data_IF_455583514257
#
_entry.id   IF_455583514257
#
_cell.length_a   1.000
_cell.length_b   1.000
_cell.length_c   1.000
_cell.angle_alpha   90.00
_cell.angle_beta   90.00
_cell.angle_gamma   90.00
#
_symmetry.space_group_name_H-M   'P 1'
#
loop_
_entity.id
_entity.type
_entity.pdbx_description
1 polymer ?
#
# COMPACT_ATOMS: atom_id res chain seq x y z
N UNK A 1 2.08 -9.52 -1.48
CA UNK A 1 2.65 -8.01 -1.14
C UNK A 1 3.19 -7.86 0.32
N UNK A 2 2.39 -8.12 1.61
CA UNK A 2 2.57 -7.60 2.84
C UNK A 2 3.38 -9.11 2.89
N UNK A 3 3.02 -10.37 3.03
CA UNK A 3 3.70 -11.58 2.86
C UNK A 3 4.56 -11.40 2.67
N UNK A 4 5.11 -10.88 1.30
CA UNK A 4 6.47 -11.10 0.72
C UNK A 4 7.37 -10.20 1.72
N UNK A 5 7.31 -8.72 1.79
CA UNK A 5 7.82 -8.04 3.14
C UNK A 5 7.74 -8.59 4.30
N UNK A 6 6.77 -9.49 4.96
CA UNK A 6 7.20 -10.63 5.91
C UNK A 6 8.13 -11.45 6.19
N UNK A 7 8.40 -11.74 4.66
CA UNK A 7 9.70 -13.20 4.51
C UNK A 7 10.79 -12.24 4.26
N UNK A 8 10.85 -11.13 3.70
CA UNK A 8 11.92 -10.53 3.43
C UNK A 8 12.41 -10.03 4.95
N UNK A 9 11.30 -9.20 5.96
CA UNK A 9 11.83 -9.28 7.27
C UNK A 9 12.48 -10.41 7.79
N UNK A 10 11.85 -11.53 7.91
CA UNK A 10 12.08 -12.66 8.41
C UNK A 10 13.58 -12.95 8.05
N UNK A 11 14.33 -13.20 6.74
CA UNK A 11 15.03 -13.49 6.35
C UNK A 11 16.27 -12.54 7.11
N UNK A 12 16.18 -11.04 7.26
CA UNK A 12 17.16 -10.60 8.09
C UNK A 12 17.26 -10.27 9.52
N UNK A 13 15.87 -10.15 10.17
CA UNK A 13 16.05 -10.72 11.64
C UNK A 13 15.54 -11.74 12.52
N UNK A 14 15.85 -12.37 11.43
CA UNK A 14 15.39 -14.44 11.83
C UNK A 14 14.13 -14.40 13.28
N UNK A 15 13.44 -13.58 13.29
CA UNK A 15 12.02 -13.61 13.89
C UNK A 15 11.43 -13.25 12.77
N UNK A 16 9.76 -14.14 13.08
CA UNK A 16 8.78 -14.09 12.23
C UNK A 16 7.59 -13.08 12.61
N UNK A 17 7.41 -11.91 12.26
CA UNK A 17 6.37 -10.90 12.97
C UNK A 17 4.99 -10.35 11.95
N UNK A 18 4.69 -11.60 11.45
CA UNK A 18 3.39 -11.81 10.63
C UNK A 18 2.17 -10.94 11.21
N UNK A 19 2.03 -10.53 12.40
CA UNK A 19 0.73 -10.53 13.21
C UNK A 19 1.30 -8.72 13.22
N UNK A 20 2.41 -8.24 13.48
CA UNK A 20 2.13 -6.48 13.50
C UNK A 20 2.50 -6.15 12.10
N UNK A 21 2.64 -6.91 11.28
CA UNK A 21 2.73 -5.97 9.40
C UNK A 21 1.11 -6.51 9.29
N UNK A 22 0.00 -7.31 9.78
CA UNK A 22 -1.07 -7.33 8.83
C UNK A 22 -1.88 -6.28 9.72
N UNK A 23 -1.62 -6.59 11.27
CA UNK A 23 -2.00 -5.38 11.98
C UNK A 23 -2.16 -3.98 11.91
N UNK A 24 -0.76 -3.60 11.52
CA UNK A 24 -0.28 -2.05 11.01
C UNK A 24 -1.18 -1.89 9.57
N UNK A 25 -0.95 -2.33 8.97
CA UNK A 25 -2.03 -2.56 7.59
C UNK A 25 -2.69 -2.35 7.61
N UNK A 26 -3.89 -2.90 8.42
CA UNK A 26 -5.35 -3.13 8.87
C UNK A 26 -5.66 -1.21 9.87
N UNK A 27 -5.10 -1.30 10.55
CA UNK A 27 -5.50 -0.04 11.02
C UNK A 27 -4.69 1.38 9.93
N UNK A 28 -3.89 1.47 9.51
CA UNK A 28 -3.60 2.12 8.25
C UNK A 28 -5.10 2.52 7.75
N UNK A 29 -5.07 1.07 6.99
CA UNK A 29 -5.89 1.31 5.54
C UNK A 29 -8.10 2.20 6.95
N UNK A 30 -7.97 1.87 8.18
CA UNK A 30 -9.10 2.05 8.80
C UNK A 30 -8.58 3.56 8.90
N UNK A 31 -7.88 4.27 8.89
CA UNK A 31 -7.54 5.50 9.51
C UNK A 31 -7.82 6.33 8.45
N UNK A 32 -6.76 5.62 7.26
CA UNK A 32 -7.04 6.40 5.88
C UNK A 32 -8.25 6.51 5.35
N UNK A 33 -9.29 5.67 5.40
CA UNK A 33 -10.70 5.37 5.10
C UNK A 33 -11.11 6.03 5.76
N UNK A 34 -11.34 6.52 7.22
CA UNK A 34 -12.02 7.73 8.00
C UNK A 34 -11.55 9.17 7.74
N UNK A 35 -10.39 9.28 7.10
CA UNK A 35 -9.51 10.89 6.55
C UNK A 35 -10.51 10.62 5.41
N UNK A 36 -10.56 9.82 4.38
CA UNK A 36 -11.45 9.48 2.98
C UNK A 36 -12.87 9.99 3.20
N UNK A 37 -13.55 9.34 3.88
CA UNK A 37 -14.88 9.72 4.26
C UNK A 37 -15.40 11.36 4.64
N UNK A 38 -14.29 11.91 5.60
CA UNK A 38 -14.05 13.05 5.96
C UNK A 38 -14.24 14.13 5.00
N UNK A 39 -12.87 14.17 4.26
CA UNK A 39 -13.27 14.82 3.10
C UNK A 39 -13.92 15.08 2.05
N UNK A 40 -14.31 13.62 1.59
CA UNK A 40 -15.40 13.68 0.60
C UNK A 40 -16.82 13.95 1.20
N UNK A 41 -16.81 13.65 2.36
CA UNK A 41 -18.22 14.52 2.62
C UNK A 41 -18.21 16.20 2.39
N UNK A 42 -17.03 16.51 3.10
CA UNK A 42 -16.86 18.24 2.81
C UNK A 42 -16.84 18.43 1.10
N UNK A 43 -15.98 17.88 0.65
CA UNK A 43 -16.28 17.75 -1.03
C UNK A 43 -17.79 18.04 -1.85
N UNK A 44 -18.52 17.02 -1.29
CA UNK A 44 -19.86 16.91 -1.47
C UNK A 44 -20.74 17.76 -1.63
N UNK A 45 -20.63 18.68 -0.33
CA UNK A 45 -21.72 19.60 1.02
C UNK A 45 -20.96 20.52 -0.01
N UNK A 46 -19.80 21.17 -0.63
CA UNK A 46 -19.24 22.18 -1.25
C UNK A 46 -20.08 21.89 -3.03
N UNK A 47 -19.73 20.85 -3.55
CA UNK A 47 -20.83 20.84 -4.69
C UNK A 47 -22.62 21.17 -4.34
N UNK A 48 -23.00 21.08 -3.36
CA UNK A 48 -24.16 21.39 -3.17
C UNK A 48 -24.90 20.81 -3.13
N UNK A 49 -24.84 19.31 -3.19
CA UNK A 49 -25.85 18.16 -2.59
C UNK A 49 -26.45 18.42 -1.62
N UNK A 50 -27.72 18.26 -1.87
CA UNK A 50 -28.92 18.05 -0.93
C UNK A 50 -29.63 17.03 -1.24
N UNK A 51 -29.50 15.85 0.27
CA UNK A 51 -30.15 14.88 0.29
C UNK A 51 -31.96 15.00 0.84
N UNK A 52 -32.59 16.15 0.58
CA UNK A 52 -34.01 16.23 0.71
C UNK A 52 -34.62 16.38 -0.72
N UNK A 53 -34.04 16.71 -1.45
CA UNK A 53 -34.25 17.20 -3.10
C UNK A 53 -34.80 15.56 -3.82
N UNK A 54 -35.98 15.38 -4.22
CA UNK A 54 -36.19 14.22 -4.71
C UNK A 54 -34.77 13.90 -6.20
N UNK A 55 -34.88 15.31 -6.96
CA UNK A 55 -33.78 15.23 -8.19
C UNK A 55 -33.00 16.37 -7.83
N UNK A 56 -31.70 16.02 -7.85
CA UNK A 56 -30.35 17.11 -7.62
C UNK A 56 -30.53 17.73 -8.97
N UNK A 57 -29.80 19.10 -8.86
CA UNK A 57 -29.49 19.66 -10.06
C UNK A 57 -28.32 18.75 -11.27
N UNK A 58 -28.41 19.86 -12.83
CA UNK A 58 -27.37 18.44 -13.61
C UNK A 58 -25.74 19.09 -13.15
N UNK A 59 -25.30 20.00 -12.41
CA UNK A 59 -24.42 20.70 -11.88
C UNK A 59 -24.28 19.34 -10.56
N UNK A 60 -24.72 19.12 -9.84
CA UNK A 60 -24.41 18.90 -8.74
C UNK A 60 -24.18 17.20 -9.08
N UNK A 61 -25.05 16.79 -10.18
CA UNK A 61 -24.64 15.46 -10.61
C UNK A 61 -23.31 15.37 -11.11
N UNK A 62 -23.18 16.45 -12.65
CA UNK A 62 -21.80 16.08 -13.07
C UNK A 62 -20.93 16.21 -11.84
N UNK A 63 -21.10 16.75 -11.00
CA UNK A 63 -19.74 17.51 -10.05
C UNK A 63 -19.60 15.73 -9.04
N UNK A 64 -20.73 15.63 -8.88
CA UNK A 64 -20.37 14.07 -8.07
C UNK A 64 -20.01 13.20 -9.12
N UNK A 65 -20.27 12.93 -10.56
CA UNK A 65 -19.55 11.82 -11.08
C UNK A 65 -17.86 12.43 -11.69
N UNK A 66 -17.72 13.75 -11.55
CA UNK A 66 -16.40 14.18 -11.83
C UNK A 66 -15.39 14.11 -10.11
N UNK A 67 -15.82 13.81 -9.46
CA UNK A 67 -15.64 13.89 -8.16
C UNK A 67 -15.06 12.04 -7.83
N UNK A 68 -16.14 11.22 -8.15
CA UNK A 68 -15.80 9.65 -8.05
C UNK A 68 -14.77 9.35 -9.46
N UNK A 69 -14.78 9.84 -10.43
CA UNK A 69 -13.86 9.74 -11.59
C UNK A 69 -12.27 10.01 -11.00
N UNK A 70 -12.38 11.34 -10.76
CA UNK A 70 -11.15 12.15 -10.80
C UNK A 70 -10.85 11.88 -10.11
N UNK A 71 -10.86 11.31 -8.33
CA UNK A 71 -10.33 10.70 -7.67
C UNK A 71 -9.67 9.50 -7.30
N UNK A 72 -10.43 8.85 -8.19
CA UNK A 72 -10.12 7.25 -8.50
C UNK A 72 -9.22 7.28 -9.65
N UNK A 73 -8.79 8.20 -10.75
CA UNK A 73 -7.97 7.98 -11.72
C UNK A 73 -6.77 8.63 -10.83
N UNK A 74 -6.96 9.62 -9.91
CA UNK A 74 -5.58 10.31 -9.40
C UNK A 74 -4.83 9.10 -8.33
N UNK A 75 -6.05 8.35 -7.44
CA UNK A 75 -5.63 6.97 -6.76
C UNK A 75 -4.75 6.12 -7.43
N UNK A 76 -5.30 5.82 -9.05
CA UNK A 76 -5.02 4.86 -9.50
C UNK A 76 -3.37 4.57 -10.13
N UNK A 77 -3.30 6.47 -11.18
CA UNK A 77 -2.14 6.59 -11.21
C UNK A 77 -0.82 6.67 -10.08
N UNK A 78 -1.37 7.12 -9.09
CA UNK A 78 -0.06 6.90 -7.65
C UNK A 78 0.35 5.55 -7.47
N UNK A 79 -1.05 4.49 -7.56
CA UNK A 79 -0.20 2.93 -7.31
C UNK A 79 0.16 2.63 -8.54
N UNK A 80 0.47 2.86 -9.60
CA UNK A 80 0.68 2.46 -10.78
C UNK A 80 2.45 2.65 -10.77
N UNK A 81 2.22 4.22 -10.22
CA UNK A 81 3.91 4.81 -10.09
C UNK A 81 4.45 4.09 -8.83
N UNK A 82 3.86 3.68 -7.54
CA UNK A 82 4.09 2.77 -6.35
C UNK A 82 4.82 1.58 -7.19
N UNK A 83 3.77 0.79 -7.69
CA UNK A 83 3.98 -0.41 -8.12
C UNK A 83 5.58 0.10 -9.48
N UNK A 84 5.61 0.72 -9.97
CA UNK A 84 6.96 0.99 -11.16
C UNK A 84 8.33 0.95 -10.01
N UNK A 85 7.85 1.51 -8.70
CA UNK A 85 9.15 2.15 -7.95
C UNK A 85 9.45 0.70 -7.17
N UNK A 86 8.87 -0.23 -7.21
CA UNK A 86 8.84 -1.22 -6.49
C UNK A 86 9.74 -2.57 -6.48
N UNK A 87 11.40 -2.74 -6.08
CA UNK A 87 12.19 -3.61 -6.24
C UNK A 87 12.28 -4.94 -6.28
N UNK A 88 10.77 -5.37 -5.26
CA UNK A 88 10.40 -6.30 -5.41
C UNK A 88 9.69 -7.21 -6.17
N UNK A 89 10.69 -7.42 -7.40
CA UNK A 89 10.18 -8.35 -8.96
C UNK A 89 10.35 -9.73 -8.41
N UNK A 90 9.19 -10.46 -9.09
CA UNK A 90 8.80 -11.73 -8.74
C UNK A 90 10.21 -13.15 -8.85
N UNK A 91 11.10 -12.47 -9.49
CA UNK A 91 12.50 -13.25 -9.30
C UNK A 91 13.26 -12.72 -7.74
N UNK A 92 13.36 -11.70 -7.59
CA UNK A 92 14.07 -11.14 -6.75
C UNK A 92 13.14 -11.95 -5.12
N UNK A 93 11.69 -12.01 -4.99
CA UNK A 93 11.00 -12.79 -4.09
C UNK A 93 11.38 -14.47 -4.23
N UNK A 94 11.31 -15.07 -4.99
CA UNK A 94 11.92 -16.04 -5.03
C UNK A 94 13.14 -16.49 -4.93
N UNK A 95 14.05 -15.64 -4.87
CA UNK A 95 15.49 -15.63 -4.61
C UNK A 95 15.38 -15.44 -2.83
N UNK A 96 14.76 -14.45 -1.87
CA UNK A 96 14.53 -14.67 -0.82
C UNK A 96 14.00 -16.01 -0.10
N UNK A 97 12.81 -16.44 -1.08
CA UNK A 97 12.94 -18.04 -0.53
C UNK A 97 13.64 -18.96 -0.37
N UNK A 98 14.22 -19.39 -1.21
CA UNK A 98 15.54 -19.86 -1.55
C UNK A 98 16.60 -19.84 -0.64
N UNK A 99 16.78 -18.39 -0.45
CA UNK A 99 18.08 -17.94 0.93
C UNK A 99 16.88 -18.55 1.96
N UNK A 100 15.64 -18.32 2.40
CA UNK A 100 15.04 -18.50 3.91
C UNK A 100 15.37 -20.14 4.16
N UNK A 101 15.04 -20.67 3.30
CA UNK A 101 14.91 -22.22 2.63
C UNK A 101 16.62 -22.79 3.46
N UNK A 102 17.59 -22.05 2.65
CA UNK A 102 19.26 -22.50 3.07
C UNK A 102 19.57 -21.70 4.19
N UNK A 103 18.79 -20.99 4.87
CA UNK A 103 18.85 -20.64 6.12
C UNK A 103 18.23 -21.85 7.14
N UNK A 104 17.25 -21.91 7.15
CA UNK A 104 16.59 -23.63 7.80
C UNK A 104 17.71 -24.44 7.84
N UNK A 105 18.08 -24.77 6.82
CA UNK A 105 19.27 -25.94 6.79
C UNK A 105 20.18 -25.21 7.25
N UNK A 106 20.55 -24.09 8.19
CA UNK A 106 21.68 -24.04 9.00
C UNK A 106 22.94 -23.32 7.51
N UNK A 107 22.82 -23.16 7.02
CA UNK A 107 23.72 -22.43 5.70
C UNK A 107 23.76 -20.81 5.81
N UNK A 108 24.89 -20.46 6.08
CA UNK A 108 24.90 -19.00 6.65
C UNK A 108 25.06 -18.01 5.27
N UNK A 109 24.03 -17.20 5.43
CA UNK A 109 23.08 -16.45 4.36
C UNK A 109 24.30 -15.34 4.27
N UNK A 110 24.58 -14.73 2.91
CA UNK A 110 24.85 -12.99 2.79
C UNK A 110 24.00 -12.15 2.99
N UNK A 111 23.37 -11.54 3.98
CA UNK A 111 22.75 -10.60 3.77
C UNK A 111 22.53 -9.16 2.75
N UNK A 112 23.89 -8.93 2.68
CA UNK A 112 24.20 -8.14 1.53
C UNK A 112 23.86 -8.21 -0.01
N UNK A 113 23.54 -9.38 0.05
CA UNK A 113 23.12 -9.41 -1.46
C UNK A 113 21.38 -8.97 -1.64
N UNK A 114 20.85 -8.68 -0.81
CA UNK A 114 19.43 -8.13 -0.75
C UNK A 114 19.15 -6.94 -0.16
N UNK A 115 20.47 -6.12 -0.28
CA UNK A 115 20.53 -4.55 0.20
C UNK A 115 19.69 -3.77 -0.92
N UNK A 116 19.53 -3.72 -1.70
CA UNK A 116 18.36 -3.40 -2.90
C UNK A 116 16.74 -3.43 -2.09
N UNK A 117 16.37 -4.55 -1.40
CA UNK A 117 15.51 -4.91 -1.39
C UNK A 117 15.00 -3.96 0.51
N UNK A 118 16.63 -4.03 0.98
CA UNK A 118 16.35 -3.27 2.00
C UNK A 118 16.29 -1.63 1.56
N UNK A 119 15.61 -0.74 2.43
CA UNK A 119 16.06 0.28 2.05
C UNK A 119 16.67 1.06 3.31
N UNK A 120 17.04 0.26 4.14
CA UNK A 120 18.08 0.55 5.09
C UNK A 120 20.00 -0.29 4.55
N UNK A 121 19.98 0.63 3.40
CA UNK A 121 21.56 1.27 3.73
C UNK A 121 21.91 2.03 2.47
N UNK A 122 21.32 3.28 2.72
CA UNK A 122 22.32 4.53 1.70
C UNK A 122 22.41 5.61 2.75
N UNK A 123 23.04 5.66 3.73
CA UNK A 123 23.91 6.48 3.77
C UNK A 123 24.74 6.42 5.38
N UNK A 124 26.39 6.35 5.27
CA UNK A 124 27.28 6.30 5.79
C UNK A 124 27.36 4.86 7.11
#
# INVERSE_FOLDING_TARGET
MISDCVEVDCLINDVRKDGIFYSMATVSQKIAAAIGVSILGNCIDWIGYNGQKATQTLYTQHGIAVLFIGVTCVCLLVSIICMITNPLTKKRYQDVLEALKKKEHGYKINIEEFKDLLIIKKKR
#
